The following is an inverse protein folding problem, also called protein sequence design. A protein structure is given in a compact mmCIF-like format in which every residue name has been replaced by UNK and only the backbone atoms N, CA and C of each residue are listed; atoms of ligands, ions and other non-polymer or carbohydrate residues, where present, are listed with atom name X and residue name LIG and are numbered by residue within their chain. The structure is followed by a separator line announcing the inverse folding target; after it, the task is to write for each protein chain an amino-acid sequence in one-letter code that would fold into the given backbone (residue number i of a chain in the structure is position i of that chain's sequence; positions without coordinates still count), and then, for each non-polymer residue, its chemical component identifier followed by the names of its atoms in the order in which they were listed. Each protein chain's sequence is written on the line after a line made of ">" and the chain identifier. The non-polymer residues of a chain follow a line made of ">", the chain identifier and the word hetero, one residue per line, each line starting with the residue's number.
data_IF_295156266322
#
_entry.id   IF_295156266322
#
_cell.length_a   1.000
_cell.length_b   1.000
_cell.length_c   1.000
_cell.angle_alpha   90.00
_cell.angle_beta   90.00
_cell.angle_gamma   90.00
#
_symmetry.space_group_name_H-M   'P 1'
#
loop_
_entity.id
_entity.type
_entity.pdbx_description
1 polymer ?
#
# COMPACT_ATOMS: atom_id res chain seq x y z
N UNK A 1 15.81 -1.47 -31.23
CA UNK A 1 14.18 -1.07 -30.79
C UNK A 1 14.34 -1.39 -29.01
N UNK A 2 13.84 -0.06 -28.87
CA UNK A 2 13.60 -0.10 -27.26
C UNK A 2 12.21 -0.50 -26.65
N UNK A 3 11.67 -1.40 -26.24
CA UNK A 3 11.12 -2.16 -25.45
C UNK A 3 10.49 -1.32 -24.31
N UNK A 4 8.99 -1.92 -24.17
CA UNK A 4 8.37 -0.42 -23.27
C UNK A 4 7.45 -1.65 -22.15
N UNK A 5 7.44 -1.11 -20.67
CA UNK A 5 6.74 -1.78 -20.03
C UNK A 5 6.02 -1.06 -19.14
N UNK A 6 4.59 -1.61 -19.27
CA UNK A 6 3.34 -0.86 -18.44
C UNK A 6 3.22 -1.56 -16.94
N UNK A 7 3.10 -0.64 -15.61
CA UNK A 7 3.38 -0.84 -14.59
C UNK A 7 1.41 -1.24 -14.05
N UNK A 8 1.36 -1.49 -12.81
CA UNK A 8 0.50 -2.17 -12.59
C UNK A 8 -0.53 -0.47 -12.15
N UNK A 9 -0.09 0.03 -11.98
CA UNK A 9 -0.48 1.88 -11.40
C UNK A 9 -0.68 2.70 -12.99
N UNK A 10 -0.66 2.01 -14.36
CA UNK A 10 -0.68 2.87 -15.37
C UNK A 10 0.14 3.30 -15.79
N UNK A 11 1.41 3.60 -14.80
CA UNK A 11 2.96 4.10 -15.31
C UNK A 11 3.50 3.08 -16.22
N UNK A 12 3.79 4.02 -17.59
CA UNK A 12 4.82 3.74 -18.69
C UNK A 12 6.62 3.34 -18.11
N UNK A 13 7.45 2.24 -18.59
CA UNK A 13 8.48 2.27 -18.42
C UNK A 13 9.25 2.02 -19.44
N UNK A 14 10.17 2.78 -20.39
CA UNK A 14 11.18 2.50 -21.21
C UNK A 14 12.20 1.53 -20.53
N UNK A 15 12.08 0.31 -21.49
CA UNK A 15 13.40 -0.35 -20.92
C UNK A 15 14.45 0.14 -21.72
N UNK A 16 15.98 -0.16 -21.07
CA UNK A 16 17.44 0.20 -21.94
C UNK A 16 17.31 -1.65 -23.01
N UNK A 17 17.98 -0.76 -23.76
CA UNK A 17 18.00 -1.60 -25.25
C UNK A 17 20.14 -2.30 -24.61
N UNK A 18 20.21 -3.26 -26.27
CA UNK A 18 21.42 -3.56 -25.49
C UNK A 18 22.30 -3.10 -25.51
N UNK A 19 22.85 -1.80 -26.24
CA UNK A 19 23.91 -0.92 -26.80
C UNK A 19 23.46 -0.02 -25.47
N UNK A 20 22.91 0.70 -24.95
CA UNK A 20 22.72 1.18 -23.40
C UNK A 20 22.98 0.62 -22.42
N UNK A 21 22.72 -0.95 -22.28
CA UNK A 21 22.98 -1.94 -21.46
C UNK A 21 24.47 -2.07 -21.30
N UNK A 22 25.44 -2.31 -22.30
CA UNK A 22 26.79 -2.29 -22.89
C UNK A 22 27.41 -1.01 -22.19
N UNK A 23 26.94 0.05 -22.59
CA UNK A 23 27.58 1.79 -22.42
C UNK A 23 27.23 1.61 -20.46
N UNK A 24 26.33 1.47 -20.22
CA UNK A 24 26.21 0.94 -18.58
C UNK A 24 27.34 0.51 -18.10
N UNK A 25 27.13 -0.54 -18.46
CA UNK A 25 28.35 -1.55 -18.06
C UNK A 25 29.62 -1.63 -17.83
N UNK A 26 29.79 -1.00 -18.94
CA UNK A 26 31.22 -0.10 -19.23
C UNK A 26 31.59 1.16 -18.01
N UNK A 27 30.62 1.59 -18.10
CA UNK A 27 30.96 2.84 -16.85
C UNK A 27 30.72 2.22 -15.28
N UNK A 28 30.04 1.08 -15.26
CA UNK A 28 30.48 0.66 -14.13
C UNK A 28 31.78 -0.20 -13.71
N UNK A 29 32.48 -0.88 -14.91
CA UNK A 29 33.53 -0.96 -15.34
C UNK A 29 34.96 -0.12 -14.81
N UNK A 30 34.48 0.68 -15.68
CA UNK A 30 35.27 1.89 -15.35
C UNK A 30 36.08 2.55 -14.29
N UNK A 31 34.82 2.38 -13.24
CA UNK A 31 34.75 3.45 -11.91
C UNK A 31 35.21 2.39 -10.97
N UNK A 32 36.47 2.61 -10.25
CA UNK A 32 37.10 1.69 -9.72
C UNK A 32 36.59 1.82 -8.09
N UNK A 33 35.92 3.18 -7.55
CA UNK A 33 34.88 3.01 -6.64
C UNK A 33 33.86 2.39 -6.68
N UNK A 34 33.27 1.77 -7.80
CA UNK A 34 31.56 1.51 -7.87
C UNK A 34 31.98 -0.26 -7.30
N UNK A 35 31.09 -0.28 -6.33
CA UNK A 35 31.19 -1.53 -6.16
C UNK A 35 29.92 -2.45 -5.76
N UNK A 36 29.62 -3.35 -6.51
CA UNK A 36 27.94 -4.18 -6.76
C UNK A 36 27.58 -5.00 -4.64
N UNK A 37 26.63 -4.72 -4.04
CA UNK A 37 26.66 -5.35 -3.13
C UNK A 37 26.15 -6.44 -3.33
N UNK A 38 26.57 -7.21 -2.63
CA UNK A 38 26.33 -8.97 -2.04
C UNK A 38 24.86 -9.23 -1.70
N UNK A 39 24.61 -10.19 -2.10
CA UNK A 39 23.19 -10.96 -1.67
C UNK A 39 22.21 -10.49 -0.33
N UNK A 40 23.24 -10.44 0.48
CA UNK A 40 23.01 -10.19 1.81
C UNK A 40 23.47 -8.76 1.97
N UNK A 41 23.80 -7.97 1.54
CA UNK A 41 23.62 -6.67 1.88
C UNK A 41 22.70 -5.96 1.20
N UNK A 42 22.46 -6.45 -0.26
CA UNK A 42 21.28 -6.10 -0.98
C UNK A 42 19.84 -6.52 -0.42
N UNK A 43 20.07 -7.51 0.48
CA UNK A 43 18.74 -7.78 1.35
C UNK A 43 18.58 -6.53 2.47
N UNK A 44 20.12 -6.38 3.09
CA UNK A 44 19.68 -5.22 4.15
C UNK A 44 19.41 -3.81 3.55
N UNK A 45 19.76 -3.93 2.70
CA UNK A 45 19.40 -2.51 2.01
C UNK A 45 17.54 -2.23 1.55
N UNK A 46 17.04 -3.06 1.31
CA UNK A 46 15.29 -3.62 0.88
C UNK A 46 14.78 -3.12 2.37
N UNK A 47 14.45 -1.64 2.19
CA UNK A 47 13.48 -1.30 3.60
C UNK A 47 12.28 -1.79 3.76
N UNK A 48 12.25 -2.41 5.03
CA UNK A 48 10.95 -3.71 5.39
C UNK A 48 10.14 -2.69 5.25
N UNK A 49 9.20 -3.23 4.29
CA UNK A 49 7.54 -2.69 4.24
C UNK A 49 7.17 -2.41 5.99
N UNK A 50 5.84 -1.74 5.53
CA UNK A 50 5.11 -1.56 7.19
C UNK A 50 4.89 -2.95 8.11
N UNK A 51 5.10 -3.19 8.88
CA UNK A 51 5.39 -4.23 9.83
C UNK A 51 3.77 -4.28 9.68
N UNK A 52 3.01 -5.62 9.03
CA UNK A 52 1.95 -6.03 8.86
C UNK A 52 0.74 -5.62 10.62
N UNK A 53 -0.29 -4.79 10.52
CA UNK A 53 -0.63 -4.72 12.03
C UNK A 53 -0.99 -6.30 12.49
N UNK A 54 -1.12 -6.42 13.85
CA UNK A 54 -1.99 -7.81 14.08
C UNK A 54 -3.39 -7.60 14.50
N UNK A 55 -4.25 -6.37 14.21
CA UNK A 55 -5.28 -6.74 14.42
C UNK A 55 -5.80 -5.51 13.51
N UNK A 56 -6.26 -6.07 12.20
CA UNK A 56 -6.84 -5.66 11.22
C UNK A 56 -8.17 -5.60 11.22
N UNK A 57 -8.62 -4.34 10.91
CA UNK A 57 -10.63 -4.28 10.69
C UNK A 57 -10.68 -5.31 9.77
N UNK A 58 -11.90 -5.82 10.19
CA UNK A 58 -12.20 -7.06 8.91
C UNK A 58 -13.18 -5.94 8.00
N UNK A 59 -13.02 -6.01 6.57
CA UNK A 59 -13.99 -4.77 5.75
C UNK A 59 -15.50 -6.43 5.18
N UNK A 60 -15.96 -5.64 5.73
CA UNK A 60 -17.73 -6.43 5.36
C UNK A 60 -17.61 -5.20 4.92
N UNK A 61 -19.06 -5.94 3.96
CA UNK A 61 -20.00 -5.11 3.41
C UNK A 61 -21.48 -5.15 4.14
N UNK A 62 -21.82 -3.98 4.37
CA UNK A 62 -23.22 -4.11 5.28
C UNK A 62 -24.16 -2.71 4.64
N UNK A 63 -25.55 -2.99 4.65
CA UNK A 63 -26.22 -2.01 4.43
C UNK A 63 -26.45 -0.97 5.35
N UNK A 64 -26.97 0.04 5.20
CA UNK A 64 -27.25 1.31 6.58
C UNK A 64 -28.01 2.35 5.87
N UNK A 65 -29.32 2.83 7.01
CA UNK A 65 -30.24 3.80 6.47
C UNK A 65 -29.38 4.69 5.52
N UNK A 66 -29.45 5.44 4.37
CA UNK A 66 -29.38 6.47 3.76
C UNK A 66 -28.88 8.21 5.09
N UNK A 67 -29.95 7.82 5.66
CA UNK A 67 -29.71 8.96 6.59
C UNK A 67 -28.12 8.95 7.63
N UNK A 68 -27.99 7.88 7.95
CA UNK A 68 -27.29 7.58 8.63
C UNK A 68 -25.50 7.86 7.85
N UNK A 69 -25.44 7.28 6.99
CA UNK A 69 -24.83 7.35 6.07
C UNK A 69 -24.29 9.12 5.51
N UNK A 70 -25.29 9.46 5.43
CA UNK A 70 -25.31 10.86 5.00
C UNK A 70 -24.74 11.75 6.18
N UNK A 71 -25.10 12.03 7.70
CA UNK A 71 -25.08 12.57 8.36
C UNK A 71 -23.04 12.09 8.86
N UNK A 72 -22.77 11.10 8.40
CA UNK A 72 -21.68 10.30 8.89
C UNK A 72 -20.63 11.09 7.69
N UNK A 73 -20.81 11.28 6.59
CA UNK A 73 -20.39 11.03 5.29
C UNK A 73 -20.13 13.21 5.25
N UNK A 74 -20.99 13.67 5.98
CA UNK A 74 -21.16 15.38 6.05
C UNK A 74 -20.08 15.79 6.95
N UNK A 75 -18.96 14.97 7.60
CA UNK A 75 -18.60 15.10 8.59
C UNK A 75 -16.82 15.23 7.78
N UNK A 76 -17.08 15.02 6.38
CA UNK A 76 -15.37 15.03 5.17
C UNK A 76 -14.88 13.47 5.97
N UNK A 77 -13.33 13.85 5.67
CA UNK A 77 -11.92 12.79 6.05
C UNK A 77 -12.17 12.30 6.89
N UNK A 78 -12.38 10.43 7.21
CA UNK A 78 -12.10 9.57 8.40
C UNK A 78 -13.67 9.71 8.95
N UNK A 79 -15.05 9.99 8.11
CA UNK A 79 -16.62 9.58 8.62
C UNK A 79 -16.43 8.33 8.43
N UNK A 80 -15.63 6.96 7.76
CA UNK A 80 -15.94 5.82 8.60
C UNK A 80 -14.89 5.57 9.59
N UNK A 81 -14.21 5.81 9.94
CA UNK A 81 -13.38 5.83 10.72
C UNK A 81 -14.64 6.44 12.64
N UNK A 82 -15.25 7.92 12.36
CA UNK A 82 -15.89 8.23 13.15
C UNK A 82 -17.20 7.25 13.49
N UNK A 83 -17.73 6.72 12.47
CA UNK A 83 -18.76 5.35 12.62
C UNK A 83 -18.32 4.28 13.29
N UNK A 84 -16.75 4.19 13.50
CA UNK A 84 -16.57 2.56 13.85
C UNK A 84 -16.30 2.95 15.64
N UNK A 85 -16.07 4.61 15.74
CA UNK A 85 -16.05 4.63 16.93
C UNK A 85 -17.28 4.88 17.47
N UNK A 86 -18.21 5.66 16.67
CA UNK A 86 -19.55 5.45 17.31
C UNK A 86 -20.39 3.94 17.77
N UNK A 87 -20.31 2.86 16.56
CA UNK A 87 -20.27 1.47 17.07
C UNK A 87 -20.03 0.90 18.14
N UNK A 88 -18.90 1.25 18.16
CA UNK A 88 -17.94 0.31 19.38
C UNK A 88 -18.50 1.60 21.12
N UNK A 89 -19.22 2.69 20.77
CA UNK A 89 -19.82 3.54 21.65
C UNK A 89 -21.18 2.64 22.57
N UNK A 90 -21.81 2.22 21.51
CA UNK A 90 -22.99 1.99 21.20
C UNK A 90 -22.80 0.67 22.14
N UNK A 91 -21.94 -0.41 21.52
CA UNK A 91 -21.55 -2.03 22.05
C UNK A 91 -21.14 -1.55 23.44
N UNK A 92 -20.74 -0.07 23.78
CA UNK A 92 -20.42 -0.60 25.38
C UNK A 92 -21.47 0.04 26.14
N UNK A 93 -22.48 0.48 25.55
CA UNK A 93 -24.02 1.48 26.25
C UNK A 93 -24.97 -0.27 26.06
N UNK A 94 -24.41 -0.57 24.87
CA UNK A 94 -25.52 -1.69 24.87
C UNK A 94 -25.25 -2.91 24.63
N UNK A 95 -25.46 -4.23 24.91
CA UNK A 95 -25.78 -5.56 24.11
C UNK A 95 -26.30 -5.90 23.10
N UNK A 96 -26.00 -6.11 22.06
CA UNK A 96 -26.76 -6.47 21.19
C UNK A 96 -27.54 -7.56 21.50
N UNK A 97 -28.64 -8.13 21.48
CA UNK A 97 -29.84 -8.82 21.72
C UNK A 97 -29.29 -10.06 21.05
N UNK A 98 -29.27 -11.23 21.96
CA UNK A 98 -28.73 -12.77 21.25
C UNK A 98 -29.69 -13.21 21.06
N UNK A 99 -30.02 -13.83 19.21
CA UNK A 99 -31.19 -14.43 19.16
C UNK A 99 -31.00 -15.70 19.49
N UNK A 100 -32.00 -16.04 20.72
CA UNK A 100 -32.01 -17.55 20.92
C UNK A 100 -32.93 -18.52 20.03
#
# INVERSE_FOLDING_TARGET
>A
MSRSLTLRNGRRVLLNNPEEETAIEAGIEADPETRAPDEEEARALRRPGRPPMDVTKERITIRLSPEVVEAFRATGKGWQTRMDGALKEWLREHHPTTKS
#
